data_IF_710086401257
#
_entry.id   IF_710086401257
#
_cell.length_a   1.000
_cell.length_b   1.000
_cell.length_c   1.000
_cell.angle_alpha   90.00
_cell.angle_beta   90.00
_cell.angle_gamma   90.00
#
_symmetry.space_group_name_H-M   'P 1'
#
loop_
_entity.id
_entity.type
_entity.pdbx_description
1 polymer ?
#
# COMPACT_ATOMS: atom_id res chain seq x y z
N UNK A 1 -86.45 -6.15 -6.04
CA UNK A 1 -86.03 -7.16 -5.11
C UNK A 1 -84.78 -7.46 -5.28
N UNK A 2 -83.70 -6.87 -5.07
CA UNK A 2 -82.37 -7.15 -5.44
C UNK A 2 -81.69 -8.94 -4.83
N UNK A 3 -81.06 -9.23 -5.27
CA UNK A 3 -80.49 -10.49 -5.46
C UNK A 3 -78.98 -10.37 -5.49
N UNK A 4 -78.05 -10.21 -4.93
CA UNK A 4 -76.39 -9.84 -4.93
C UNK A 4 -75.59 -11.36 -5.46
N UNK A 5 -74.68 -11.24 -6.49
CA UNK A 5 -73.55 -12.32 -6.70
C UNK A 5 -72.57 -11.81 -6.14
N UNK A 6 -72.73 -13.47 -4.85
CA UNK A 6 -71.48 -13.15 -3.95
C UNK A 6 -69.93 -13.23 -4.94
N UNK A 7 -69.16 -12.24 -4.98
CA UNK A 7 -67.48 -12.82 -4.57
C UNK A 7 -67.22 -14.08 -4.13
N UNK A 8 -66.79 -14.70 -4.71
CA UNK A 8 -65.87 -15.88 -3.77
C UNK A 8 -64.30 -15.21 -3.89
N UNK A 9 -63.98 -14.36 -2.78
CA UNK A 9 -62.67 -14.59 -2.74
C UNK A 9 -61.54 -15.65 -2.26
N UNK A 10 -60.74 -15.83 -3.29
CA UNK A 10 -59.80 -16.71 -3.06
C UNK A 10 -58.77 -16.45 -1.43
N UNK A 11 -59.27 -17.34 -0.32
CA UNK A 11 -58.57 -17.32 1.14
C UNK A 11 -57.44 -18.70 1.06
N UNK A 12 -57.36 -19.13 -0.11
CA UNK A 12 -56.25 -20.39 0.11
C UNK A 12 -54.99 -20.65 -0.26
N UNK A 13 -54.53 -19.59 -1.13
CA UNK A 13 -53.09 -18.79 -1.43
C UNK A 13 -52.24 -18.74 0.20
N UNK A 14 -52.62 -18.01 0.52
CA UNK A 14 -51.87 -17.27 1.66
C UNK A 14 -51.57 -18.55 2.30
N UNK A 15 -52.22 -19.24 2.85
CA UNK A 15 -52.39 -20.60 3.86
C UNK A 15 -51.10 -22.07 3.27
N UNK A 16 -50.67 -22.18 2.11
CA UNK A 16 -49.92 -22.48 1.18
C UNK A 16 -48.87 -21.95 1.48
N UNK A 17 -48.75 -20.73 0.86
CA UNK A 17 -47.12 -19.99 1.42
C UNK A 17 -46.95 -20.30 2.86
N UNK A 18 -47.59 -19.82 3.79
CA UNK A 18 -47.14 -20.12 5.78
C UNK A 18 -46.40 -20.87 6.09
N UNK A 19 -47.28 -22.62 5.01
CA UNK A 19 -46.81 -24.11 5.25
C UNK A 19 -45.68 -24.33 4.50
N UNK A 20 -45.51 -24.04 3.09
CA UNK A 20 -43.75 -24.09 2.86
C UNK A 20 -42.70 -23.00 3.23
N UNK A 21 -43.29 -21.68 3.73
CA UNK A 21 -42.14 -21.34 4.74
C UNK A 21 -41.95 -22.43 6.04
N UNK A 22 -42.93 -22.47 6.62
CA UNK A 22 -42.66 -23.41 7.67
C UNK A 22 -41.95 -24.98 7.43
N UNK A 23 -41.92 -25.39 6.23
CA UNK A 23 -41.48 -26.71 5.87
C UNK A 23 -40.13 -26.42 5.81
N UNK A 24 -39.69 -25.09 4.77
CA UNK A 24 -38.46 -24.85 4.34
C UNK A 24 -37.57 -24.45 5.99
N UNK A 25 -38.12 -23.47 6.70
CA UNK A 25 -37.49 -23.29 8.36
C UNK A 25 -37.50 -24.90 9.00
N UNK A 26 -38.64 -25.83 9.03
CA UNK A 26 -38.06 -26.72 9.83
C UNK A 26 -37.17 -27.16 9.17
N UNK A 27 -36.57 -27.90 7.82
CA UNK A 27 -36.03 -28.35 7.18
C UNK A 27 -34.44 -27.46 7.26
N UNK A 28 -34.52 -26.44 7.46
CA UNK A 28 -33.24 -25.48 8.12
C UNK A 28 -32.78 -25.92 9.41
N UNK A 29 -33.65 -25.79 10.15
CA UNK A 29 -33.38 -25.82 11.42
C UNK A 29 -33.10 -27.80 12.09
N UNK A 30 -33.09 -28.38 11.07
CA UNK A 30 -32.78 -29.80 11.09
C UNK A 30 -31.47 -30.58 11.25
N UNK A 31 -30.63 -29.54 11.03
CA UNK A 31 -28.83 -29.82 10.99
C UNK A 31 -28.18 -29.10 12.21
N UNK A 32 -27.77 -30.22 12.61
CA UNK A 32 -26.92 -29.90 13.40
C UNK A 32 -25.69 -28.51 12.95
N UNK A 33 -25.72 -27.30 13.89
CA UNK A 33 -23.96 -26.78 13.44
C UNK A 33 -23.15 -27.33 13.90
N UNK A 34 -22.28 -27.33 12.91
CA UNK A 34 -21.41 -28.42 13.13
C UNK A 34 -20.17 -27.62 14.12
N UNK A 35 -18.90 -28.14 14.81
CA UNK A 35 -18.28 -27.78 15.77
C UNK A 35 -17.32 -26.80 14.70
N UNK A 36 -17.33 -26.91 14.13
CA UNK A 36 -16.12 -26.34 13.04
C UNK A 36 -16.88 -24.74 12.38
N UNK A 37 -16.62 -23.62 13.06
CA UNK A 37 -17.43 -22.00 12.48
C UNK A 37 -16.59 -22.29 11.17
N UNK A 38 -17.55 -21.77 10.27
CA UNK A 38 -16.80 -21.32 9.42
C UNK A 38 -17.30 -20.19 9.12
N UNK A 39 -16.78 -18.76 8.92
CA UNK A 39 -17.08 -17.70 8.71
C UNK A 39 -18.18 -17.67 7.63
N UNK A 40 -18.74 -16.48 7.29
CA UNK A 40 -19.43 -16.20 5.74
C UNK A 40 -18.21 -15.77 4.97
N UNK A 41 -18.45 -16.34 3.84
CA UNK A 41 -17.50 -15.77 2.74
C UNK A 41 -17.91 -14.50 2.27
N UNK A 42 -17.47 -13.35 2.51
CA UNK A 42 -17.15 -12.02 1.88
C UNK A 42 -15.99 -11.93 1.04
N UNK A 43 -15.34 -12.40 0.05
CA UNK A 43 -14.68 -12.31 -1.05
C UNK A 43 -12.97 -12.22 -0.50
N UNK A 44 -13.03 -11.86 0.81
CA UNK A 44 -10.96 -12.16 1.31
C UNK A 44 -11.02 -13.54 1.73
N UNK A 45 -9.79 -13.73 1.52
CA UNK A 45 -8.97 -14.94 2.07
C UNK A 45 -9.83 -15.98 1.47
N UNK A 46 -9.96 -16.55 0.51
CA UNK A 46 -10.90 -17.63 -0.55
C UNK A 46 -10.67 -19.05 -0.06
N UNK A 47 -8.92 -18.59 -0.32
CA UNK A 47 -8.33 -19.97 0.13
C UNK A 47 -8.77 -20.75 1.56
N UNK A 48 -8.50 -19.51 2.34
CA UNK A 48 -8.64 -20.11 3.94
C UNK A 48 -10.23 -20.09 4.23
N UNK A 49 -10.74 -19.82 3.60
CA UNK A 49 -12.23 -19.61 4.05
C UNK A 49 -12.66 -21.42 3.16
N UNK A 50 -12.02 -21.42 1.86
CA UNK A 50 -12.76 -22.60 1.52
C UNK A 50 -11.89 -24.02 2.13
N UNK A 51 -10.51 -24.26 2.86
CA UNK A 51 -10.28 -25.35 3.19
C UNK A 51 -10.86 -25.15 4.45
N UNK A 52 -11.50 -23.94 5.07
CA UNK A 52 -12.65 -24.32 6.14
C UNK A 52 -13.60 -24.86 6.13
N UNK A 53 -14.48 -24.80 4.76
CA UNK A 53 -15.81 -24.87 4.29
C UNK A 53 -15.29 -26.56 4.03
N UNK A 54 -14.18 -26.77 3.87
CA UNK A 54 -13.72 -28.48 3.31
C UNK A 54 -13.74 -29.03 4.22
N UNK A 55 -12.95 -28.48 5.47
CA UNK A 55 -13.05 -29.23 6.32
C UNK A 55 -14.32 -29.75 7.05
N UNK A 56 -15.09 -28.82 7.03
CA UNK A 56 -16.87 -29.02 6.96
C UNK A 56 -17.45 -30.13 6.60
N UNK A 57 -17.25 -30.06 5.47
CA UNK A 57 -17.44 -31.29 4.58
C UNK A 57 -17.21 -32.61 4.51
N UNK A 58 -16.01 -32.57 4.70
CA UNK A 58 -15.48 -33.98 5.44
C UNK A 58 -15.88 -34.20 6.77
N UNK A 59 -16.18 -33.35 8.09
CA UNK A 59 -16.00 -34.18 9.03
C UNK A 59 -17.25 -34.46 9.24
N UNK A 60 -18.27 -33.73 8.27
CA UNK A 60 -19.85 -34.05 8.33
C UNK A 60 -20.44 -34.82 6.81
N UNK A 61 -18.86 -35.85 6.48
CA UNK A 61 -19.20 -36.54 4.71
C UNK A 61 -19.65 -36.13 3.93
N UNK A 62 -19.66 -34.94 3.57
CA UNK A 62 -20.72 -34.28 2.19
C UNK A 62 -19.95 -35.45 1.32
N UNK A 63 -20.69 -35.18 0.08
CA UNK A 63 -20.41 -35.55 -1.32
C UNK A 63 -20.19 -33.62 -1.99
N UNK A 64 -19.26 -33.69 -2.99
CA UNK A 64 -19.50 -33.16 -3.50
C UNK A 64 -20.26 -32.33 -4.02
N UNK A 65 -21.25 -33.04 -4.72
CA UNK A 65 -23.01 -32.34 -4.49
C UNK A 65 -23.76 -31.14 -3.45
N UNK A 66 -23.18 -32.27 -2.84
CA UNK A 66 -23.89 -31.65 -0.89
C UNK A 66 -22.89 -29.81 -0.47
N UNK A 67 -21.87 -30.46 -1.21
CA UNK A 67 -20.75 -29.34 -0.65
C UNK A 67 -21.32 -28.14 -1.54
N UNK A 68 -21.31 -28.37 -2.94
CA UNK A 68 -21.46 -27.40 -4.14
C UNK A 68 -23.02 -26.86 -3.56
N UNK A 69 -24.19 -27.57 -2.72
CA UNK A 69 -25.15 -27.19 -2.42
C UNK A 69 -25.25 -26.17 -1.43
N UNK A 70 -24.52 -26.31 -0.40
CA UNK A 70 -24.07 -25.88 0.63
C UNK A 70 -23.79 -24.67 0.78
N UNK A 71 -22.48 -24.52 -0.02
CA UNK A 71 -21.65 -23.04 -0.20
C UNK A 71 -22.72 -21.88 -0.35
N UNK A 72 -23.73 -21.53 -0.66
CA UNK A 72 -24.29 -20.64 -0.58
C UNK A 72 -24.94 -20.31 0.77
N UNK A 73 -25.15 -20.95 1.45
CA UNK A 73 -25.05 -20.57 2.84
C UNK A 73 -23.95 -20.14 3.74
N UNK A 74 -22.60 -20.35 2.83
CA UNK A 74 -21.93 -19.80 3.79
C UNK A 74 -20.90 -18.68 3.09
N UNK A 75 -22.07 -17.64 2.52
CA UNK A 75 -21.59 -16.43 1.49
C UNK A 75 -22.95 -15.35 2.32
N UNK A 76 -21.75 -14.23 1.93
CA UNK A 76 -23.02 -13.19 1.94
C UNK A 76 -23.39 -12.86 0.86
N UNK A 77 -25.03 -11.92 1.72
CA UNK A 77 -26.14 -11.82 0.23
C UNK A 77 -25.41 -11.08 -1.27
N UNK A 78 -24.52 -10.77 -0.25
CA UNK A 78 -23.82 -9.54 -1.80
C UNK A 78 -22.99 -10.48 -2.61
N UNK A 79 -22.29 -11.55 -2.40
CA UNK A 79 -21.56 -12.51 -2.96
C UNK A 79 -22.85 -13.74 -3.88
N UNK A 80 -24.12 -13.76 -3.38
CA UNK A 80 -24.39 -15.19 -3.73
C UNK A 80 -24.92 -15.63 -4.87
N UNK A 81 -25.68 -14.69 -6.16
CA UNK A 81 -25.65 -14.88 -7.38
C UNK A 81 -24.38 -14.89 -7.99
N UNK A 82 -23.10 -14.25 -7.84
CA UNK A 82 -21.80 -14.54 -8.05
C UNK A 82 -21.27 -15.92 -8.10
N UNK A 83 -21.51 -16.20 -6.24
CA UNK A 83 -21.18 -18.04 -6.05
C UNK A 83 -22.16 -18.86 -6.88
N UNK A 84 -23.42 -18.49 -6.74
CA UNK A 84 -24.49 -19.70 -7.38
C UNK A 84 -24.09 -19.80 -9.11
N UNK A 85 -23.39 -18.88 -9.70
CA UNK A 85 -23.07 -19.00 -11.46
C UNK A 85 -21.70 -19.64 -11.25
N UNK A 86 -20.99 -19.64 -10.22
CA UNK A 86 -19.45 -20.23 -10.10
C UNK A 86 -19.82 -21.93 -9.85
N UNK A 87 -21.04 -21.86 -8.89
CA UNK A 87 -21.34 -23.41 -8.69
C UNK A 87 -22.19 -24.13 -9.56
N UNK A 88 -23.05 -23.52 -10.82
CA UNK A 88 -23.56 -23.90 -11.98
C UNK A 88 -22.57 -24.42 -12.62
N UNK A 89 -21.30 -23.33 -13.09
CA UNK A 89 -20.14 -23.95 -14.51
C UNK A 89 -19.36 -24.88 -13.46
N UNK A 90 -19.02 -25.31 -12.38
CA UNK A 90 -18.72 -26.12 -11.49
C UNK A 90 -19.27 -27.60 -11.58
N UNK A 91 -18.07 -28.83 -11.92
CA UNK A 91 -18.13 -30.12 -12.37
C UNK A 91 -18.54 -30.99 -10.64
N UNK A 92 -17.54 -30.22 -9.90
CA UNK A 92 -17.59 -31.01 -8.79
C UNK A 92 -16.85 -30.02 -7.54
N UNK A 93 -16.60 -30.39 -6.65
CA UNK A 93 -16.09 -29.25 -5.12
C UNK A 93 -14.79 -29.39 -5.49
N UNK A 94 -13.67 -29.76 -6.22
CA UNK A 94 -12.44 -29.52 -6.92
C UNK A 94 -11.97 -28.44 -7.82
N UNK A 95 -13.12 -28.80 -8.67
CA UNK A 95 -13.13 -27.45 -9.71
C UNK A 95 -13.57 -26.56 -9.59
N UNK A 96 -14.83 -26.53 -8.41
CA UNK A 96 -14.88 -25.21 -7.98
C UNK A 96 -14.19 -24.51 -6.96
N UNK A 97 -13.70 -25.30 -6.32
CA UNK A 97 -12.84 -24.45 -5.62
C UNK A 97 -11.83 -23.95 -6.09
N UNK A 98 -11.23 -25.03 -7.37
CA UNK A 98 -10.16 -24.07 -8.25
C UNK A 98 -10.74 -22.81 -9.39
N UNK A 99 -11.93 -22.82 -9.66
CA UNK A 99 -12.57 -21.63 -10.28
C UNK A 99 -12.71 -20.38 -9.01
N UNK A 100 -13.24 -20.93 -7.94
CA UNK A 100 -13.46 -20.06 -7.03
C UNK A 100 -12.09 -19.24 -6.64
N UNK A 101 -10.96 -20.12 -6.69
CA UNK A 101 -9.32 -19.53 -6.35
C UNK A 101 -9.46 -18.85 -7.57
N UNK A 102 -9.10 -18.57 -8.41
CA UNK A 102 -8.62 -18.70 -9.60
C UNK A 102 -9.81 -17.11 -9.91
N UNK A 103 -10.77 -17.04 -9.56
CA UNK A 103 -11.57 -15.60 -9.65
C UNK A 103 -11.66 -14.58 -8.45
N UNK A 104 -10.85 -15.30 -7.05
CA UNK A 104 -10.84 -14.17 -5.60
C UNK A 104 -9.17 -14.37 -5.51
N UNK A 105 -8.56 -15.02 -6.43
CA UNK A 105 -6.55 -15.14 -6.12
C UNK A 105 -6.29 -13.65 -5.71
N UNK A 106 -6.88 -12.72 -6.02
CA UNK A 106 -6.26 -11.71 -5.98
C UNK A 106 -6.47 -11.21 -4.12
N UNK A 107 -7.27 -12.15 -3.16
CA UNK A 107 -7.39 -12.10 -2.48
C UNK A 107 -6.72 -12.88 -1.22
N UNK A 108 -5.78 -14.17 -2.08
CA UNK A 108 -4.87 -14.77 -1.81
C UNK A 108 -3.43 -14.65 -2.07
N UNK A 109 -3.14 -14.43 -2.78
CA UNK A 109 -1.74 -13.29 -3.60
C UNK A 109 -1.87 -12.03 -3.56
N UNK A 110 -0.86 -11.46 -2.94
CA UNK A 110 -0.34 -10.86 -2.71
C UNK A 110 -1.27 -9.63 -1.73
N UNK A 111 -0.76 -10.03 -0.03
CA UNK A 111 -0.56 -9.37 0.35
C UNK A 111 1.05 -9.72 1.11
N UNK A 112 2.05 -9.90 0.62
CA UNK A 112 3.15 -10.85 1.20
C UNK A 112 3.87 -10.21 2.67
N UNK A 113 4.81 -10.99 2.92
CA UNK A 113 5.04 -10.50 3.75
C UNK A 113 6.10 -8.82 3.48
N UNK A 114 5.97 -8.26 2.29
CA UNK A 114 6.12 -7.06 1.88
C UNK A 114 5.29 -5.91 2.16
N UNK A 115 4.25 -6.43 2.51
CA UNK A 115 3.10 -5.22 2.48
C UNK A 115 3.06 -4.72 4.00
N UNK A 116 4.08 -5.66 4.89
CA UNK A 116 3.54 -5.16 6.12
C UNK A 116 5.49 -4.35 6.47
N UNK A 117 6.24 -4.89 6.02
CA UNK A 117 7.61 -3.92 5.27
C UNK A 117 7.91 -2.68 5.28
N UNK A 118 6.72 -2.02 4.62
CA UNK A 118 6.61 -0.70 4.10
C UNK A 118 6.12 0.06 5.34
N UNK A 119 5.72 -0.50 6.72
CA UNK A 119 5.14 0.56 7.83
C UNK A 119 6.91 0.07 8.84
N UNK A 120 7.29 1.43 8.12
CA UNK A 120 8.46 1.91 8.86
C UNK A 120 8.22 2.57 9.92
N UNK A 121 8.99 1.78 11.57
CA UNK A 121 8.17 2.59 12.77
C UNK A 121 9.27 4.28 12.21
N UNK A 122 10.06 4.30 11.62
CA UNK A 122 10.61 5.89 11.62
C UNK A 122 9.58 7.12 11.09
N UNK A 123 8.50 6.19 10.54
CA UNK A 123 7.88 7.27 9.56
C UNK A 123 6.66 8.24 10.54
N UNK A 124 6.72 7.35 12.02
CA UNK A 124 5.42 7.74 12.89
C UNK A 124 6.61 8.13 13.99
N UNK A 125 5.74 9.94 14.48
CA UNK A 125 6.63 10.47 16.03
C UNK A 125 6.39 9.96 17.35
N UNK A 126 5.44 8.62 17.28
CA UNK A 126 5.21 7.90 18.50
C UNK A 126 4.90 6.51 17.95
N UNK A 127 5.59 5.56 19.33
CA UNK A 127 4.93 4.05 19.28
C UNK A 127 3.52 3.57 19.41
N UNK A 128 2.69 4.34 19.52
CA UNK A 128 1.63 4.15 19.92
C UNK A 128 0.82 4.87 18.54
N UNK A 129 1.39 5.81 17.57
CA UNK A 129 0.92 5.56 16.39
C UNK A 129 1.01 4.88 15.35
N UNK A 130 2.56 4.26 15.43
CA UNK A 130 3.41 2.96 14.81
C UNK A 130 2.27 1.72 15.11
N UNK A 131 2.02 1.24 16.44
CA UNK A 131 1.37 0.29 16.88
C UNK A 131 -0.02 0.33 16.51
N UNK A 132 -0.54 1.74 16.05
CA UNK A 132 -2.21 1.73 15.94
C UNK A 132 -2.33 1.20 13.78
N UNK A 133 -1.10 1.97 13.47
CA UNK A 133 -0.83 1.51 11.80
C UNK A 133 -0.83 0.44 11.78
N UNK A 134 0.67 -0.46 12.62
CA UNK A 134 0.55 -1.51 12.38
C UNK A 134 -0.58 -2.52 12.44
N UNK A 135 -1.50 -2.34 13.63
CA UNK A 135 -2.48 -2.96 13.76
C UNK A 135 -3.61 -2.96 12.88
N UNK A 136 -3.52 -1.24 12.11
CA UNK A 136 -4.74 -1.04 10.98
C UNK A 136 -4.27 -2.01 9.53
N UNK A 137 -3.12 -1.93 9.46
CA UNK A 137 -2.48 -2.73 7.74
C UNK A 137 -2.44 -4.56 8.65
N UNK A 138 -2.23 -4.86 9.66
CA UNK A 138 -2.46 -6.19 10.34
C UNK A 138 -3.75 -6.30 10.54
N UNK A 139 -4.87 -5.66 10.39
CA UNK A 139 -7.03 -5.97 10.26
C UNK A 139 -6.83 -5.44 8.58
N UNK A 140 -6.12 -5.03 7.99
CA UNK A 140 -6.45 -5.77 6.45
C UNK A 140 -6.15 -6.75 5.82
N UNK A 141 -5.07 -7.49 6.73
CA UNK A 141 -4.01 -8.36 6.46
C UNK A 141 -4.26 -9.43 7.77
N UNK A 142 -4.82 -10.77 6.86
CA UNK A 142 -3.99 -12.12 7.49
C UNK A 142 -4.30 -12.68 9.09
N UNK A 143 -4.62 -13.98 9.19
CA UNK A 143 -4.47 -15.04 10.21
C UNK A 143 -3.09 -15.51 10.68
N UNK A 144 -2.24 -14.69 10.74
CA UNK A 144 -0.90 -14.42 10.92
C UNK A 144 -0.69 -14.78 12.37
N UNK A 145 0.44 -15.81 12.38
CA UNK A 145 0.45 -16.47 13.82
C UNK A 145 0.99 -14.89 14.91
N UNK A 146 0.81 -15.37 16.03
CA UNK A 146 1.69 -14.44 16.68
C UNK A 146 3.23 -14.46 16.95
N UNK A 147 3.90 -15.09 16.25
CA UNK A 147 5.24 -15.48 16.30
C UNK A 147 5.88 -14.36 14.46
N UNK A 148 4.82 -14.65 13.70
CA UNK A 148 5.00 -13.85 12.79
C UNK A 148 4.65 -12.33 13.10
N UNK A 149 3.88 -11.63 13.99
CA UNK A 149 3.37 -10.63 14.04
C UNK A 149 4.49 -9.98 14.84
N UNK A 150 5.04 -10.61 15.40
CA UNK A 150 6.26 -10.50 16.76
C UNK A 150 7.25 -9.90 15.88
N UNK A 151 7.91 -10.87 15.33
CA UNK A 151 9.10 -10.88 14.42
C UNK A 151 9.36 -9.72 13.29
N UNK A 152 7.96 -9.22 12.87
CA UNK A 152 7.74 -8.03 11.59
C UNK A 152 7.69 -6.95 12.67
N UNK A 153 7.39 -6.62 13.92
CA UNK A 153 7.21 -5.97 14.52
C UNK A 153 8.34 -5.44 15.11
N UNK A 154 9.26 -6.39 15.73
CA UNK A 154 10.36 -6.21 16.23
C UNK A 154 11.53 -5.90 15.06
N UNK A 155 11.81 -6.38 14.23
CA UNK A 155 12.38 -5.60 12.40
C UNK A 155 12.29 -4.11 12.75
N UNK A 156 11.75 -3.55 13.65
CA UNK A 156 11.25 -1.88 13.42
C UNK A 156 12.26 -1.56 14.34
N UNK A 157 12.72 -2.17 15.28
CA UNK A 157 13.86 -1.95 16.60
C UNK A 157 14.95 -2.47 16.63
N UNK A 158 15.95 -1.64 17.14
CA UNK A 158 17.05 -2.52 17.32
C UNK A 158 17.55 -3.69 18.53
N UNK A 159 18.63 -4.32 18.73
CA UNK A 159 18.94 -5.60 19.61
C UNK A 159 18.60 -4.84 20.71
N UNK A 160 18.76 -3.98 21.36
CA UNK A 160 18.24 -3.37 22.82
C UNK A 160 16.92 -3.08 23.12
N UNK A 161 16.21 -2.69 21.68
CA UNK A 161 14.53 -2.23 22.55
C UNK A 161 14.20 -3.95 21.88
N UNK A 162 14.47 -4.55 21.11
CA UNK A 162 13.89 -5.67 20.82
C UNK A 162 14.18 -6.60 22.26
N UNK A 163 14.76 -6.44 22.86
CA UNK A 163 15.32 -7.42 24.16
C UNK A 163 14.23 -7.00 25.26
N UNK A 164 14.26 -5.25 25.26
CA UNK A 164 12.82 -4.81 25.78
C UNK A 164 11.63 -4.87 25.48
N UNK A 165 11.45 -5.70 24.44
CA UNK A 165 10.15 -5.73 23.65
C UNK A 165 10.01 -7.34 24.08
N UNK A 166 10.68 -8.05 24.42
CA UNK A 166 10.39 -9.59 24.37
C UNK A 166 10.55 -10.38 26.09
N UNK A 167 10.76 -9.01 26.43
CA UNK A 167 10.79 -8.82 27.92
C UNK A 167 9.79 -9.87 29.13
N UNK A 168 10.11 -10.99 29.67
CA UNK A 168 9.20 -11.63 30.80
C UNK A 168 8.50 -12.66 29.31
N UNK A 169 9.12 -12.96 27.95
CA UNK A 169 8.27 -13.91 27.08
C UNK A 169 9.45 -15.43 27.75
N UNK A 170 8.82 -16.30 27.78
CA UNK A 170 9.78 -17.87 27.94
C UNK A 170 9.72 -18.42 26.61
N UNK A 171 10.48 -17.92 25.73
CA UNK A 171 10.61 -18.51 24.52
C UNK A 171 9.78 -18.69 23.45
N UNK A 172 8.34 -18.34 23.72
CA UNK A 172 7.53 -18.24 22.83
C UNK A 172 7.14 -16.62 22.53
N UNK A 173 6.81 -16.90 21.19
CA UNK A 173 6.57 -15.36 20.72
C UNK A 173 4.72 -15.05 20.96
N UNK A 174 4.47 -14.18 21.68
CA UNK A 174 3.28 -13.76 22.38
C UNK A 174 3.10 -11.80 21.91
N UNK A 175 2.09 -11.65 20.78
CA UNK A 175 1.56 -10.70 20.31
C UNK A 175 0.97 -9.14 21.49
N UNK A 176 0.08 -10.18 22.44
CA UNK A 176 -0.18 -9.67 23.06
C UNK A 176 0.76 -9.05 24.51
N UNK A 177 1.48 -9.43 24.74
CA UNK A 177 3.13 -8.93 25.71
C UNK A 177 3.62 -8.22 25.26
N UNK A 178 4.14 -8.05 23.62
CA UNK A 178 4.95 -7.32 23.03
C UNK A 178 4.06 -6.14 22.58
N UNK A 179 2.80 -5.37 22.19
CA UNK A 179 2.02 -4.52 22.28
C UNK A 179 2.16 -4.11 23.81
N UNK A 180 1.79 -4.94 24.73
CA UNK A 180 2.38 -3.91 26.09
C UNK A 180 3.52 -3.20 26.62
N UNK A 181 4.50 -4.53 26.39
CA UNK A 181 5.88 -3.92 26.30
C UNK A 181 6.58 -2.62 25.65
N UNK A 182 5.58 -2.75 24.00
CA UNK A 182 5.77 -1.32 23.76
C UNK A 182 4.91 0.13 24.14
N UNK A 183 4.28 -0.44 24.44
CA UNK A 183 3.07 0.89 25.01
C UNK A 183 3.64 1.21 26.67
N UNK A 184 4.44 0.64 27.07
CA UNK A 184 5.00 1.12 28.24
C UNK A 184 6.79 1.20 28.32
N UNK A 185 7.06 0.67 27.24
CA UNK A 185 8.48 1.26 27.03
C UNK A 185 8.42 2.57 26.66
N UNK A 186 9.31 3.47 26.78
CA UNK A 186 9.99 5.14 26.32
C UNK A 186 10.53 4.78 25.31
N UNK A 187 10.32 3.95 23.89
CA UNK A 187 11.19 4.15 23.04
C UNK A 187 10.96 5.59 21.75
N UNK A 188 10.00 6.46 22.16
CA UNK A 188 9.89 7.38 21.48
C UNK A 188 10.97 8.63 21.49
N UNK A 189 11.54 8.48 22.93
CA UNK A 189 12.98 9.21 23.36
C UNK A 189 13.81 8.88 22.68
N UNK A 190 13.99 7.76 21.93
CA UNK A 190 15.21 6.95 20.88
C UNK A 190 15.30 7.48 19.74
N UNK A 191 13.79 7.42 19.05
CA UNK A 191 13.55 7.66 17.87
C UNK A 191 13.25 9.45 17.32
N UNK A 192 13.13 10.33 18.90
CA UNK A 192 12.75 11.81 18.61
C UNK A 192 14.64 11.99 18.53
N UNK A 193 15.56 11.05 19.17
CA UNK A 193 17.22 11.63 18.38
C UNK A 193 17.44 11.19 17.60
N UNK A 194 17.00 10.13 16.81
CA UNK A 194 17.40 9.85 15.46
C UNK A 194 16.67 10.74 14.29
N UNK A 195 15.72 11.04 14.66
CA UNK A 195 14.83 12.15 13.79
C UNK A 195 14.98 13.47 13.34
N UNK A 196 16.05 14.23 14.97
CA UNK A 196 16.42 15.11 15.22
C UNK A 196 17.68 15.47 14.21
N UNK A 197 18.76 14.45 14.50
CA UNK A 197 19.99 13.88 13.90
C UNK A 197 19.76 13.83 12.39
N UNK A 198 18.47 13.57 11.84
CA UNK A 198 18.28 13.38 10.36
C UNK A 198 18.37 14.50 9.58
N UNK A 199 17.16 15.87 10.69
CA UNK A 199 16.77 16.62 10.39
C UNK A 199 17.80 18.14 10.20
N UNK A 200 19.15 17.68 11.16
CA UNK A 200 20.23 18.42 11.25
C UNK A 200 20.47 17.97 10.17
N UNK A 201 20.93 17.22 9.56
CA UNK A 201 21.76 17.01 8.57
C UNK A 201 21.30 17.19 7.13
N UNK A 202 19.99 17.01 7.11
CA UNK A 202 19.21 17.87 5.85
C UNK A 202 19.56 19.04 5.37
N UNK A 203 19.85 20.18 6.92
CA UNK A 203 19.54 21.36 6.74
C UNK A 203 20.93 21.90 6.25
N UNK A 204 22.36 21.08 6.95
CA UNK A 204 23.53 21.07 6.37
C UNK A 204 23.54 20.93 5.10
N UNK A 205 23.21 19.94 4.10
CA UNK A 205 23.00 19.69 3.35
C UNK A 205 22.78 20.71 2.28
N UNK A 206 21.44 21.24 2.97
CA UNK A 206 20.61 22.29 2.11
C UNK A 206 21.49 23.72 2.12
N UNK A 207 22.08 24.27 3.29
CA UNK A 207 23.11 25.49 3.43
C UNK A 207 24.36 25.08 2.56
N UNK A 208 24.56 24.14 2.17
CA UNK A 208 25.62 23.68 1.24
C UNK A 208 25.57 24.17 -0.41
N UNK A 209 24.51 23.42 -0.51
CA UNK A 209 23.95 24.10 -2.17
C UNK A 209 23.59 25.67 -2.24
N UNK A 210 23.05 25.82 -1.01
CA UNK A 210 22.99 27.49 -1.24
C UNK A 210 24.00 28.44 -0.97
N UNK A 211 25.01 28.03 -0.44
CA UNK A 211 26.48 29.00 -0.66
C UNK A 211 27.35 28.46 -1.77
N UNK A 212 27.35 27.25 -2.49
CA UNK A 212 27.82 26.57 -3.52
C UNK A 212 27.14 27.84 -4.92
N UNK A 213 25.68 27.83 -4.14
CA UNK A 213 24.87 28.30 -5.75
C UNK A 213 25.61 29.81 -5.65
N UNK A 214 26.17 30.72 -4.41
CA UNK A 214 26.35 31.86 -4.30
C UNK A 214 27.71 31.93 -5.08
N UNK A 215 28.70 30.88 -4.28
CA UNK A 215 30.17 30.86 -5.33
C UNK A 215 30.12 30.95 -5.99
N UNK A 216 29.03 30.10 -7.22
CA UNK A 216 28.68 30.03 -8.83
C UNK A 216 28.89 31.57 -9.42
N UNK A 217 27.79 32.12 -8.57
CA UNK A 217 27.20 33.12 -9.05
C UNK A 217 28.03 34.27 -9.26
N UNK A 218 28.64 34.47 -7.87
CA UNK A 218 30.10 35.32 -8.02
C UNK A 218 31.25 35.29 -9.41
N UNK A 219 31.78 34.14 -9.34
CA UNK A 219 32.47 33.14 -10.30
C UNK A 219 31.86 33.73 -11.85
N UNK A 220 30.94 33.53 -11.98
CA UNK A 220 29.74 34.33 -13.08
C UNK A 220 29.71 35.12 -13.51
N UNK A 221 29.60 36.21 -12.62
CA UNK A 221 29.59 37.71 -12.52
C UNK A 221 31.24 38.17 -12.43
N UNK A 222 32.18 37.68 -11.86
CA UNK A 222 33.45 37.88 -12.47
C UNK A 222 34.39 37.34 -13.93
N UNK A 223 33.45 36.31 -14.34
CA UNK A 223 34.01 35.68 -15.81
C UNK A 223 33.79 37.12 -16.86
N UNK A 224 32.01 37.42 -16.63
CA UNK A 224 31.18 38.52 -17.70
C UNK A 224 32.33 39.83 -17.28
N UNK A 225 32.27 40.33 -16.12
CA UNK A 225 33.66 41.66 -15.65
C UNK A 225 34.38 41.63 -17.07
N UNK A 226 35.35 40.68 -16.57
CA UNK A 226 37.04 40.17 -17.36
C UNK A 226 36.54 40.59 -19.11
N UNK A 227 35.44 39.42 -19.63
CA UNK A 227 35.43 39.46 -21.24
C UNK A 227 34.77 41.00 -21.16
N UNK A 228 34.10 42.24 -20.74
CA UNK A 228 33.59 43.14 -21.16
C UNK A 228 35.19 44.18 -21.33
N UNK A 229 36.08 43.84 -19.60
CA UNK A 229 37.35 44.67 -20.28
C UNK A 229 38.20 44.43 -21.57
N UNK A 230 38.56 42.94 -21.36
CA UNK A 230 38.69 42.36 -23.12
C UNK A 230 38.47 43.14 -24.12
N UNK A 231 36.84 42.92 -24.49
CA UNK A 231 36.48 43.91 -25.26
C UNK A 231 36.51 45.43 -25.56
N UNK A 232 36.38 45.79 -23.98
CA UNK A 232 36.87 47.39 -24.60
C UNK A 232 38.31 48.02 -24.28
N UNK A 233 39.46 46.90 -24.08
CA UNK A 233 40.52 46.51 -24.39
C UNK A 233 40.97 46.42 -25.66
N UNK A 234 40.17 45.70 -26.79
CA UNK A 234 40.52 45.19 -28.14
C UNK A 234 39.68 46.67 -29.07
N UNK A 235 38.72 47.30 -28.28
CA UNK A 235 37.93 48.59 -28.99
C UNK A 235 39.49 49.60 -29.00
N UNK A 236 39.59 50.03 -27.46
CA UNK A 236 40.50 51.34 -27.65
C UNK A 236 41.90 50.60 -28.95
N UNK A 237 42.63 49.42 -28.73
CA UNK A 237 43.78 49.24 -29.56
C UNK A 237 43.26 48.52 -30.89
N UNK A 238 41.82 49.04 -31.40
CA UNK A 238 41.80 48.95 -32.70
C UNK A 238 41.38 50.82 -33.18
N UNK A 239 40.72 51.86 -32.21
CA UNK A 239 40.92 52.94 -32.25
C UNK A 239 42.16 53.58 -32.61
N UNK A 240 43.26 53.31 -31.45
CA UNK A 240 44.56 53.89 -31.55
C UNK A 240 45.33 53.30 -32.78
N UNK A 241 45.00 52.04 -33.11
CA UNK A 241 45.66 51.65 -34.79
C UNK A 241 45.07 52.49 -36.13
N UNK A 242 44.02 52.60 -35.88
CA UNK A 242 43.06 53.93 -37.27
C UNK A 242 43.60 55.50 -36.87
N UNK A 243 44.34 55.83 -35.64
CA UNK A 243 44.79 56.83 -35.35
C UNK A 243 46.14 56.98 -36.02
N UNK A 244 46.73 55.93 -35.66
CA UNK A 244 48.21 55.92 -36.36
C UNK A 244 48.09 55.89 -37.74
N UNK A 245 46.97 55.46 -38.60
CA UNK A 245 46.94 55.10 -39.78
C UNK A 245 46.63 55.92 -40.71
N UNK A 246 45.83 56.93 -40.28
CA UNK A 246 45.34 58.09 -40.98
C UNK A 246 46.05 59.52 -41.07
N UNK A 247 48.01 58.90 -39.46
CA UNK A 247 48.17 60.22 -40.03
C UNK A 247 49.41 59.87 -40.97
N UNK A 248 49.82 58.73 -42.14
CA UNK A 248 50.64 58.10 -42.40
C UNK A 248 49.99 58.51 -44.12
N UNK A 249 48.70 58.51 -44.37
CA UNK A 249 48.37 59.35 -45.91
C UNK A 249 48.27 60.16 -46.23
N UNK A 250 49.20 61.24 -46.14
CA UNK A 250 48.96 62.37 -46.82
C UNK A 250 50.35 63.48 -46.41
N UNK A 251 51.19 62.80 -47.54
CA UNK A 251 52.42 63.40 -48.29
C UNK A 251 53.16 62.22 -49.36
N UNK A 252 52.41 62.96 -50.42
CA UNK A 252 52.59 62.20 -51.78
C UNK A 252 54.38 62.83 -52.19
N UNK A 253 54.60 61.70 -52.73
CA UNK A 253 55.79 61.84 -53.00
C UNK A 253 56.55 62.58 -54.23
N UNK A 254 56.58 63.50 -54.36
CA UNK A 254 57.34 64.76 -56.08
C UNK A 254 58.55 63.27 -56.30
N UNK A 255 58.27 62.90 -57.85
CA UNK A 255 59.08 62.21 -58.44
C UNK A 255 59.91 63.06 -59.01
N UNK A 256 61.50 62.87 -58.38
CA UNK A 256 62.18 63.32 -59.35
C UNK A 256 63.37 62.12 -59.91
N UNK A 257 63.86 62.52 -61.20
CA UNK A 257 64.16 61.98 -62.20
C UNK A 257 66.07 62.10 -61.85
N UNK A 258 66.52 61.09 -62.75
CA UNK A 258 67.76 60.96 -63.46
C UNK A 258 69.04 60.25 -62.68
N UNK A 259 69.36 59.25 -62.99
CA UNK A 259 70.98 58.93 -63.35
C UNK A 259 71.95 58.74 -62.77
N UNK A 260 72.67 57.52 -62.62
CA UNK A 260 73.82 56.78 -63.66
C UNK A 260 73.93 55.28 -62.61
#
# INVERSE_FOLDING_TARGET
MDGAAGRRDNIDDGRNDIQELARVIRQSQREPYPKIDVPLFDENHASSWANKFEQLGYSNKYTDEKMLRMVNRYCQVEYRDEIDELVRISRNWPDFKARLLEKYQLGDRLLDLRDLRPVDRKKFGTTKQFLSEFGRVGRLNLDLSDKDRCLIFLDNFNDVEQSKLVKGMQGRYDWTKVRQNALVGKFDDILYRLLRQQKEEREKVKLGEVKDSEIYKTLTCMREMMEGMKEERLKFQVILAKEKNSKRKGKEPVVEESDS
#
